data_IF_293868951892
#
_entry.id   IF_293868951892
#
_cell.length_a   1.000
_cell.length_b   1.000
_cell.length_c   1.000
_cell.angle_alpha   90.00
_cell.angle_beta   90.00
_cell.angle_gamma   90.00
#
_symmetry.space_group_name_H-M   'P 1'
#
loop_
_entity.id
_entity.type
_entity.pdbx_description
1 polymer ?
#
# COMPACT_ATOMS: atom_id res chain seq x y z
N UNK A 1 -7.78 -6.63 -13.00
CA UNK A 1 -6.11 -6.84 -13.00
C UNK A 1 -6.66 -8.33 -11.50
N UNK A 2 -6.43 -9.32 -11.13
CA UNK A 2 -7.21 -10.19 -10.19
C UNK A 2 -6.75 -9.39 -8.84
N UNK A 3 -5.24 -9.06 -8.80
CA UNK A 3 -4.86 -7.97 -7.59
C UNK A 3 -5.62 -7.06 -7.23
N UNK A 4 -5.91 -6.60 -8.26
CA UNK A 4 -6.77 -5.10 -7.62
C UNK A 4 -8.16 -5.45 -7.06
N UNK A 5 -8.09 -6.13 -7.55
CA UNK A 5 -9.87 -6.96 -7.28
C UNK A 5 -9.75 -7.62 -5.76
N UNK A 6 -8.84 -7.98 -5.50
CA UNK A 6 -8.43 -8.68 -3.80
C UNK A 6 -7.69 -7.50 -3.00
N UNK A 7 -7.15 -6.65 -3.52
CA UNK A 7 -6.88 -5.25 -2.68
C UNK A 7 -8.35 -4.70 -1.87
N UNK A 8 -8.68 -4.84 -3.39
CA UNK A 8 -10.66 -3.81 -2.72
C UNK A 8 -11.14 -4.62 -2.22
N UNK A 9 -11.51 -6.06 -2.10
CA UNK A 9 -12.47 -6.60 -1.34
C UNK A 9 -11.58 -6.90 0.21
N UNK A 10 -10.12 -6.95 -0.04
CA UNK A 10 -9.61 -6.38 1.84
C UNK A 10 -9.78 -5.39 2.09
N UNK A 11 -10.31 -4.01 1.21
CA UNK A 11 -10.68 -3.17 1.83
C UNK A 11 -11.82 -2.75 2.88
N UNK A 12 -12.73 -3.57 1.84
CA UNK A 12 -14.44 -3.96 2.78
C UNK A 12 -14.10 -4.78 3.85
N UNK A 13 -13.22 -6.03 3.99
CA UNK A 13 -13.25 -6.44 5.35
C UNK A 13 -12.18 -6.07 6.35
N UNK A 14 -11.13 -5.10 6.05
CA UNK A 14 -10.14 -4.23 6.77
C UNK A 14 -8.62 -4.43 6.87
N UNK A 15 -7.69 -3.54 7.42
CA UNK A 15 -6.69 -3.36 7.32
C UNK A 15 -6.55 -5.03 7.31
N UNK A 16 -6.43 -5.75 8.55
CA UNK A 16 -5.68 -6.99 8.48
C UNK A 16 -5.73 -7.69 7.55
N UNK A 17 -6.46 -7.83 6.75
CA UNK A 17 -6.97 -8.85 5.63
C UNK A 17 -6.29 -7.99 4.17
N UNK A 18 -6.51 -6.55 4.34
CA UNK A 18 -5.29 -5.98 3.20
C UNK A 18 -4.01 -6.05 3.73
N UNK A 19 -3.52 -6.57 4.94
CA UNK A 19 -1.93 -6.72 4.67
C UNK A 19 -1.86 -8.02 4.59
N UNK A 20 -2.49 -9.19 4.79
CA UNK A 20 -2.82 -10.16 4.58
C UNK A 20 -2.76 -10.52 2.99
N UNK A 21 -3.39 -10.06 1.65
CA UNK A 21 -3.75 -9.99 0.71
C UNK A 21 -2.49 -9.09 0.31
N UNK A 22 -1.84 -8.54 0.68
CA UNK A 22 -0.94 -7.45 -0.22
C UNK A 22 0.28 -8.13 0.16
N UNK A 23 0.82 -9.28 1.48
CA UNK A 23 1.81 -10.01 1.58
C UNK A 23 1.93 -11.12 0.81
N UNK A 24 0.51 -11.99 0.43
CA UNK A 24 0.08 -13.50 -0.75
C UNK A 24 0.53 -12.91 -2.00
N UNK A 25 0.22 -11.69 -2.37
CA UNK A 25 0.52 -11.25 -3.82
C UNK A 25 2.16 -10.02 -3.89
N UNK A 26 2.89 -10.13 -3.09
CA UNK A 26 3.82 -9.61 -3.36
C UNK A 26 4.01 -8.05 -3.41
N UNK A 27 2.87 -7.49 -2.75
CA UNK A 27 3.03 -6.31 -3.36
C UNK A 27 3.41 -5.35 -1.96
N UNK A 28 3.95 -4.18 -2.16
CA UNK A 28 4.32 -3.72 -0.89
C UNK A 28 4.33 -2.09 -1.19
N UNK A 29 3.69 -1.04 -0.74
CA UNK A 29 3.81 0.51 -0.50
C UNK A 29 5.19 0.97 -0.90
N UNK A 30 5.26 1.66 -1.24
CA UNK A 30 6.80 2.51 -2.35
C UNK A 30 6.17 4.12 -1.93
N UNK A 31 6.99 4.66 -0.93
CA UNK A 31 6.80 6.07 -1.22
C UNK A 31 7.23 6.77 -2.76
N UNK A 32 6.15 7.34 -2.97
CA UNK A 32 6.84 8.10 -4.75
C UNK A 32 7.33 9.40 -4.14
N UNK A 33 8.83 9.88 -4.39
CA UNK A 33 9.45 11.12 -4.07
C UNK A 33 8.88 12.33 -5.21
N UNK A 34 7.95 11.93 -6.13
CA UNK A 34 7.96 12.48 -7.69
C UNK A 34 6.64 12.79 -7.57
N UNK A 35 6.52 14.19 -6.65
CA UNK A 35 5.55 15.35 -7.07
C UNK A 35 5.32 16.50 -5.89
N UNK A 36 6.16 17.13 -6.60
CA UNK A 36 6.18 18.27 -5.56
C UNK A 36 4.58 18.84 -5.30
N UNK A 37 4.11 18.65 -4.61
CA UNK A 37 2.93 19.15 -4.29
C UNK A 37 2.91 20.13 -3.53
N UNK A 38 2.84 21.57 -4.23
CA UNK A 38 3.25 22.87 -3.82
C UNK A 38 3.27 22.89 -2.27
N UNK A 39 3.82 23.79 -1.36
CA UNK A 39 3.44 23.99 -0.18
C UNK A 39 2.45 25.27 -0.27
N UNK A 40 1.13 24.51 -0.93
CA UNK A 40 -0.10 26.36 -0.84
C UNK A 40 -1.12 26.23 -0.19
N UNK A 41 -1.72 24.18 0.30
CA UNK A 41 -2.77 24.20 1.07
C UNK A 41 -2.36 22.99 2.31
N UNK A 42 -1.45 23.00 2.96
CA UNK A 42 -1.14 22.33 4.35
C UNK A 42 -1.45 21.21 4.46
N UNK A 43 -1.25 20.21 3.34
CA UNK A 43 -1.69 18.43 3.15
C UNK A 43 -0.30 17.79 3.15
N UNK A 44 1.11 17.77 4.15
CA UNK A 44 2.03 17.35 3.45
C UNK A 44 2.42 15.48 3.03
N UNK A 45 0.72 15.58 3.21
CA UNK A 45 0.93 13.60 3.09
C UNK A 45 1.79 13.06 1.76
N UNK A 46 2.63 12.85 2.09
CA UNK A 46 3.18 11.73 1.17
C UNK A 46 2.22 11.12 -0.17
N UNK A 47 2.84 11.22 -1.62
CA UNK A 47 2.00 10.11 -2.06
C UNK A 47 2.62 9.01 -2.64
N UNK A 48 1.82 7.66 -1.80
CA UNK A 48 1.95 6.12 -2.09
C UNK A 48 1.77 5.72 -3.08
N UNK A 49 2.62 4.27 -3.30
CA UNK A 49 1.87 3.29 -4.54
C UNK A 49 2.48 2.34 -4.19
N UNK A 50 1.24 1.10 -4.43
CA UNK A 50 1.44 -0.11 -4.73
C UNK A 50 1.89 -1.03 -5.21
N UNK A 51 3.35 -1.42 -5.45
CA UNK A 51 4.16 -2.47 -6.51
C UNK A 51 4.57 -3.25 -6.26
N UNK A 52 4.32 -4.49 -6.75
CA UNK A 52 4.89 -5.62 -6.50
C UNK A 52 6.29 -5.93 -6.39
N UNK A 53 6.91 -6.94 -5.95
CA UNK A 53 8.57 -6.85 -6.12
C UNK A 53 9.28 -7.00 -7.24
N UNK A 54 8.43 -7.02 -8.43
CA UNK A 54 8.78 -6.75 -9.71
C UNK A 54 8.76 -5.26 -10.22
N UNK A 55 8.20 -4.42 -9.75
CA UNK A 55 8.29 -2.81 -9.41
C UNK A 55 6.75 -2.84 -10.34
N UNK A 56 5.86 -3.81 -10.33
CA UNK A 56 4.41 -3.36 -11.44
C UNK A 56 3.55 -2.64 -10.51
N UNK A 57 2.95 -1.36 -10.77
CA UNK A 57 1.74 -0.98 -10.21
C UNK A 57 0.80 -1.50 -10.60
N UNK A 58 0.08 -2.45 -9.07
CA UNK A 58 -1.28 -3.13 -8.85
C UNK A 58 -2.30 -2.25 -8.53
N UNK A 59 -2.31 -1.28 -8.16
CA UNK A 59 -3.83 -0.21 -7.50
C UNK A 59 -3.72 0.90 -8.28
N UNK A 60 -4.69 1.36 -8.92
CA UNK A 60 -5.46 2.68 -9.58
C UNK A 60 -5.48 3.55 -8.43
N UNK A 61 -5.75 5.11 -8.93
CA UNK A 61 -5.60 6.12 -7.82
C UNK A 61 -6.64 6.11 -6.59
N UNK A 62 -7.84 5.31 -6.92
CA UNK A 62 -8.76 5.31 -5.81
C UNK A 62 -8.72 4.30 -4.87
N UNK A 63 -8.12 3.08 -5.35
CA UNK A 63 -8.18 1.97 -4.49
C UNK A 63 -6.52 2.00 -3.65
N UNK A 64 -5.81 2.52 -4.31
CA UNK A 64 -4.61 3.03 -3.38
C UNK A 64 -4.93 4.05 -2.73
N UNK A 65 -6.11 5.06 -2.83
CA UNK A 65 -5.98 6.42 -2.11
C UNK A 65 -6.97 5.19 -0.22
N UNK A 66 -7.70 4.55 -0.90
CA UNK A 66 -8.30 3.45 -0.26
C UNK A 66 -7.48 2.73 1.01
N UNK A 67 -6.74 2.10 0.48
CA UNK A 67 -5.00 1.83 1.05
C UNK A 67 -4.40 2.22 1.65
N UNK A 68 -4.44 3.10 1.46
CA UNK A 68 -2.82 4.15 1.99
C UNK A 68 -3.90 4.67 3.66
N UNK A 69 -5.27 5.18 3.11
CA UNK A 69 -6.19 5.41 4.42
C UNK A 69 -6.62 4.08 5.35
N UNK A 70 -6.79 3.10 5.23
CA UNK A 70 -6.62 2.18 5.86
C UNK A 70 -5.36 1.77 6.35
N UNK A 71 -4.45 1.68 5.96
CA UNK A 71 -3.16 1.15 6.19
C UNK A 71 -2.27 2.37 7.01
N UNK A 72 -3.34 3.62 7.37
CA UNK A 72 -2.94 4.89 8.13
C UNK A 72 -1.58 5.41 7.68
N UNK A 73 -1.35 4.89 6.43
CA UNK A 73 0.17 5.72 5.89
C UNK A 73 -0.17 7.20 5.45
N UNK A 74 0.90 8.20 6.99
CA UNK A 74 1.02 9.04 6.64
C UNK A 74 2.36 9.94 6.70
N UNK A 75 3.30 9.07 6.48
CA UNK A 75 4.70 9.43 6.43
C UNK A 75 5.48 8.22 6.19
N UNK A 76 6.60 8.73 5.58
CA UNK A 76 8.10 7.09 5.40
C UNK A 76 7.61 6.22 6.17
N UNK A 77 8.09 6.76 7.53
CA UNK A 77 8.47 5.89 8.27
C UNK A 77 7.18 5.04 8.88
N UNK A 78 5.83 5.31 8.28
CA UNK A 78 4.50 4.46 9.18
C UNK A 78 4.90 3.73 7.56
N UNK A 79 5.06 4.30 6.35
CA UNK A 79 5.14 3.39 4.78
C UNK A 79 5.77 2.01 5.50
N UNK A 80 7.52 2.59 6.11
CA UNK A 80 8.48 1.41 6.29
C UNK A 80 7.91 0.17 7.21
N UNK A 81 7.28 1.02 8.02
CA UNK A 81 6.49 -0.11 9.40
C UNK A 81 5.87 -1.29 8.50
N UNK A 82 4.78 -0.60 7.47
CA UNK A 82 3.79 -1.38 6.84
C UNK A 82 4.28 -2.07 6.15
N UNK A 83 5.36 -2.43 5.73
CA UNK A 83 6.13 -3.14 4.66
C UNK A 83 7.17 -3.82 5.53
N UNK A 84 7.15 -3.84 6.98
CA UNK A 84 8.00 -4.64 7.64
C UNK A 84 7.01 -5.71 8.13
N UNK A 85 5.55 -4.82 8.01
CA UNK A 85 4.40 -5.88 8.79
C UNK A 85 3.90 -7.14 7.71
N UNK A 86 4.12 -6.02 6.31
CA UNK A 86 3.54 -7.22 5.17
C UNK A 86 4.48 -8.20 4.84
N UNK A 87 5.89 -7.57 4.80
CA UNK A 87 6.97 -8.57 4.42
C UNK A 87 7.15 -10.14 5.91
N UNK A 88 7.03 -9.74 6.83
CA UNK A 88 6.60 -10.48 8.07
C UNK A 88 5.23 -11.11 8.23
N UNK A 89 4.67 -11.15 7.40
CA UNK A 89 3.28 -11.84 7.33
C UNK A 89 3.75 -13.24 7.28
N UNK A 90 3.20 -14.07 7.46
CA UNK A 90 2.94 -15.65 7.08
C UNK A 90 2.96 -16.13 5.92
N UNK A 91 2.05 -15.59 5.05
CA UNK A 91 1.67 -15.34 3.70
C UNK A 91 2.76 -14.89 2.64
N UNK A 92 3.67 -14.07 3.57
CA UNK A 92 4.84 -13.59 2.58
C UNK A 92 6.06 -14.44 1.79
N UNK A 93 6.12 -15.23 2.68
CA UNK A 93 7.26 -16.53 2.50
C UNK A 93 6.65 -17.95 2.06
N UNK A 94 5.29 -17.61 1.40
CA UNK A 94 4.30 -18.98 1.13
C UNK A 94 5.69 -19.67 0.29
N UNK A 95 5.98 -20.94 0.94
CA UNK A 95 5.65 -22.34 0.61
C UNK A 95 4.71 -22.52 -0.54
#
# INVERSE_FOLDING_TARGET
MVIQDDIRDALDDGRDELVGVLAENGVLPTVVEDSGGSDLLGSSTPNFRFETTDGTSVADRQTRSRAVDALGLRSADDCEAVREEIRGHDAWDGD
#
